data_IF_820417983553
#
_entry.id   IF_820417983553
#
_cell.length_a   1.000
_cell.length_b   1.000
_cell.length_c   1.000
_cell.angle_alpha   90.00
_cell.angle_beta   90.00
_cell.angle_gamma   90.00
#
_symmetry.space_group_name_H-M   'P 1'
#
loop_
_entity.id
_entity.type
_entity.pdbx_description
1 polymer ?
#
# COMPACT_ATOMS: atom_id res chain seq x y z
N UNK A 1 100.58 -56.36 -8.78
CA UNK A 1 100.13 -56.91 -7.07
C UNK A 1 98.81 -56.25 -6.46
N UNK A 2 98.44 -57.12 -5.23
CA UNK A 2 97.63 -56.44 -3.95
C UNK A 2 97.68 -55.48 -3.62
N UNK A 3 99.01 -55.04 -3.26
CA UNK A 3 99.36 -53.43 -2.98
C UNK A 3 99.05 -52.63 -4.06
N UNK A 4 99.73 -52.85 -5.23
CA UNK A 4 98.79 -51.91 -6.16
C UNK A 4 97.65 -51.44 -6.53
N UNK A 5 96.87 -52.62 -6.11
CA UNK A 5 95.29 -52.44 -5.81
C UNK A 5 94.99 -51.53 -4.91
N UNK A 6 95.60 -51.57 -3.98
CA UNK A 6 95.11 -51.18 -2.90
C UNK A 6 95.24 -49.12 -2.85
N UNK A 7 96.46 -48.76 -3.79
CA UNK A 7 96.77 -47.64 -3.95
C UNK A 7 95.84 -47.20 -4.95
N UNK A 8 95.51 -48.16 -6.14
CA UNK A 8 94.47 -47.46 -6.94
C UNK A 8 93.00 -47.35 -5.92
N UNK A 9 92.72 -48.28 -4.88
CA UNK A 9 91.27 -48.16 -4.10
C UNK A 9 91.27 -46.22 -3.43
N UNK A 10 92.99 -46.14 -2.67
CA UNK A 10 93.02 -45.02 -1.99
C UNK A 10 93.34 -43.97 -3.37
N UNK A 11 92.88 -43.97 -3.90
CA UNK A 11 93.38 -42.76 -5.79
C UNK A 11 91.59 -42.52 -5.83
N UNK A 12 90.18 -43.37 -5.21
CA UNK A 12 89.18 -43.37 -6.01
C UNK A 12 88.87 -44.49 -7.49
N UNK A 13 90.04 -45.15 -7.82
CA UNK A 13 90.02 -45.88 -8.95
C UNK A 13 88.95 -46.95 -8.83
N UNK A 14 88.15 -47.25 -8.89
CA UNK A 14 87.35 -48.86 -8.56
C UNK A 14 87.20 -49.53 -9.71
N UNK A 15 87.09 -49.12 -10.80
CA UNK A 15 87.15 -49.74 -11.89
C UNK A 15 87.84 -50.51 -12.53
N UNK A 16 88.92 -51.01 -11.50
CA UNK A 16 90.27 -52.00 -11.82
C UNK A 16 89.19 -53.73 -11.95
N UNK A 17 89.95 -55.02 -12.72
CA UNK A 17 89.61 -55.91 -12.02
C UNK A 17 90.53 -56.88 -11.54
N UNK A 18 90.51 -57.59 -10.53
CA UNK A 18 90.71 -58.20 -9.37
C UNK A 18 91.50 -59.54 -10.49
N UNK A 19 92.50 -59.84 -11.01
CA UNK A 19 92.77 -60.91 -11.70
C UNK A 19 92.50 -62.65 -11.36
N UNK A 20 91.69 -63.46 -11.86
CA UNK A 20 91.02 -64.47 -11.75
C UNK A 20 92.15 -64.97 -10.87
N UNK A 21 93.25 -65.21 -11.76
CA UNK A 21 94.01 -65.99 -11.35
C UNK A 21 95.20 -65.85 -9.92
N UNK A 22 94.74 -64.71 -9.12
CA UNK A 22 94.74 -64.21 -7.54
C UNK A 22 93.98 -64.56 -7.25
N UNK A 23 92.23 -64.48 -7.23
CA UNK A 23 91.40 -64.75 -6.78
C UNK A 23 90.65 -66.48 -6.23
N UNK A 24 91.62 -67.17 -7.33
CA UNK A 24 91.66 -68.46 -6.94
C UNK A 24 93.09 -69.08 -6.14
N UNK A 25 93.95 -68.65 -5.72
CA UNK A 25 94.94 -68.78 -4.84
C UNK A 25 94.30 -69.39 -3.51
N UNK A 26 94.63 -70.16 -3.00
CA UNK A 26 94.54 -70.60 -1.47
C UNK A 26 95.59 -70.38 -0.83
N UNK A 27 96.34 -69.01 -0.66
CA UNK A 27 97.48 -69.01 -0.16
C UNK A 27 96.95 -67.68 0.66
N UNK A 28 97.78 -66.77 1.49
CA UNK A 28 97.64 -65.50 1.49
C UNK A 28 97.79 -64.53 0.68
N UNK A 29 98.06 -64.80 -0.18
CA UNK A 29 98.11 -63.34 -1.55
C UNK A 29 96.31 -64.19 -1.90
N UNK A 30 95.93 -65.03 -2.32
CA UNK A 30 94.52 -65.12 -2.66
C UNK A 30 93.82 -64.61 -1.49
N UNK A 31 93.94 -64.90 0.19
CA UNK A 31 93.12 -64.42 0.84
C UNK A 31 93.01 -63.04 0.64
N UNK A 32 93.81 -62.61 0.53
CA UNK A 32 94.39 -60.80 0.29
C UNK A 32 93.44 -59.92 -0.89
N UNK A 33 93.74 -60.59 -2.12
CA UNK A 33 93.29 -60.66 -3.45
C UNK A 33 92.10 -60.79 -2.89
N UNK A 34 90.97 -61.52 -2.54
CA UNK A 34 89.39 -61.82 -2.27
C UNK A 34 88.93 -60.54 -1.19
N UNK A 35 89.60 -60.42 -0.28
CA UNK A 35 89.35 -59.02 0.60
C UNK A 35 89.26 -57.83 -0.12
N UNK A 36 90.60 -57.93 -1.09
CA UNK A 36 90.39 -57.03 -1.97
C UNK A 36 89.51 -56.43 -3.11
N UNK A 37 88.78 -57.45 -3.37
CA UNK A 37 87.61 -57.71 -4.45
C UNK A 37 86.57 -57.68 -3.82
N UNK A 38 86.18 -57.77 -2.42
CA UNK A 38 85.00 -57.47 -1.67
C UNK A 38 85.27 -56.37 -1.57
N UNK A 39 86.01 -55.70 -1.00
CA UNK A 39 85.70 -54.27 -0.55
C UNK A 39 85.41 -52.92 -2.04
N UNK A 40 86.42 -53.45 -3.08
CA UNK A 40 85.76 -52.93 -4.68
C UNK A 40 84.34 -52.84 -4.90
N UNK A 41 83.93 -54.11 -4.33
CA UNK A 41 82.61 -54.31 -4.84
C UNK A 41 81.38 -53.73 -4.04
N UNK A 42 82.12 -53.75 -2.58
CA UNK A 42 81.04 -52.96 -1.47
C UNK A 42 80.96 -51.55 -2.14
N UNK A 43 82.29 -50.55 -2.03
CA UNK A 43 82.59 -49.26 -2.36
C UNK A 43 81.69 -48.92 -3.63
N UNK A 44 82.02 -49.99 -5.09
CA UNK A 44 81.59 -49.39 -6.13
C UNK A 44 79.90 -49.11 -5.62
N UNK A 45 79.24 -50.65 -5.11
CA UNK A 45 77.78 -50.79 -5.01
C UNK A 45 77.34 -49.24 -4.17
N UNK A 46 77.86 -48.69 -3.02
CA UNK A 46 77.33 -47.95 -2.29
C UNK A 46 77.87 -46.33 -2.72
N UNK A 47 78.86 -46.17 -3.89
CA UNK A 47 78.97 -45.41 -4.73
C UNK A 47 77.60 -45.16 -5.90
N UNK A 48 76.91 -46.16 -6.70
CA UNK A 48 76.51 -46.49 -7.43
C UNK A 48 74.41 -45.96 -6.72
N UNK A 49 75.13 -46.76 -5.46
CA UNK A 49 73.52 -46.06 -4.25
C UNK A 49 73.22 -45.12 -4.25
N UNK A 50 74.76 -44.29 -3.81
CA UNK A 50 74.49 -42.68 -3.86
C UNK A 50 74.38 -41.93 -4.63
N UNK A 51 74.70 -42.32 -5.89
CA UNK A 51 74.17 -41.51 -7.09
C UNK A 51 72.99 -41.70 -7.67
N UNK A 52 72.45 -42.82 -7.42
CA UNK A 52 70.98 -42.87 -7.86
C UNK A 52 70.07 -42.51 -6.51
N UNK A 53 70.61 -42.28 -5.49
CA UNK A 53 69.88 -41.74 -4.21
C UNK A 53 69.78 -39.99 -4.65
N UNK A 54 70.63 -39.37 -5.65
CA UNK A 54 71.44 -38.22 -5.64
C UNK A 54 70.21 -37.37 -7.02
N UNK A 55 70.25 -38.68 -8.02
CA UNK A 55 69.51 -38.43 -9.32
C UNK A 55 67.52 -38.31 -8.90
N UNK A 56 67.22 -38.90 -7.74
CA UNK A 56 66.46 -38.87 -7.01
C UNK A 56 65.72 -37.63 -6.13
N UNK A 57 66.72 -37.26 -5.28
CA UNK A 57 66.93 -36.18 -4.74
C UNK A 57 66.66 -34.95 -5.22
N UNK A 58 67.28 -34.68 -6.72
CA UNK A 58 67.00 -33.95 -7.70
C UNK A 58 65.73 -33.78 -8.32
N UNK A 59 65.14 -34.95 -9.07
CA UNK A 59 64.10 -35.17 -9.03
C UNK A 59 62.70 -34.90 -8.31
N UNK A 60 62.85 -35.05 -6.73
CA UNK A 60 62.32 -34.68 -6.12
C UNK A 60 62.35 -33.26 -5.60
N UNK A 61 63.52 -32.46 -5.46
CA UNK A 61 63.61 -30.97 -5.23
C UNK A 61 62.88 -30.11 -6.46
N UNK A 62 62.94 -30.25 -7.72
CA UNK A 62 62.45 -30.24 -8.53
C UNK A 62 60.95 -30.48 -8.51
N UNK A 63 59.90 -31.14 -7.64
CA UNK A 63 58.96 -31.75 -7.90
C UNK A 63 58.49 -30.47 -6.96
N UNK A 64 58.78 -30.07 -5.75
CA UNK A 64 58.74 -29.20 -4.80
C UNK A 64 59.05 -28.13 -5.07
N UNK A 65 59.90 -27.28 -5.54
CA UNK A 65 59.82 -26.40 -6.74
C UNK A 65 58.31 -25.54 -7.27
N UNK A 66 58.24 -26.93 -7.89
CA UNK A 66 57.00 -26.81 -8.45
C UNK A 66 55.66 -26.56 -7.83
N UNK A 67 55.57 -26.98 -6.41
CA UNK A 67 54.42 -27.20 -5.76
C UNK A 67 54.66 -25.94 -4.69
N UNK A 68 55.34 -25.62 -4.37
CA UNK A 68 55.98 -24.54 -3.67
C UNK A 68 55.68 -22.84 -4.31
N UNK A 69 55.98 -23.16 -6.13
CA UNK A 69 55.64 -21.94 -6.87
C UNK A 69 53.79 -22.08 -6.90
N UNK A 70 53.20 -23.30 -7.07
CA UNK A 70 51.64 -23.48 -7.32
C UNK A 70 50.73 -23.14 -6.01
N UNK A 71 51.58 -23.08 -4.56
CA UNK A 71 50.79 -22.70 -3.30
C UNK A 71 51.42 -21.46 -3.18
N UNK A 72 52.15 -20.41 -4.12
CA UNK A 72 52.68 -19.17 -4.00
C UNK A 72 51.34 -18.58 -4.62
N UNK A 73 50.99 -19.13 -5.94
CA UNK A 73 49.99 -18.79 -6.68
C UNK A 73 48.36 -18.71 -6.18
N UNK A 74 48.25 -19.54 -5.39
CA UNK A 74 47.02 -19.93 -4.79
C UNK A 74 47.00 -19.08 -3.48
N UNK A 75 48.14 -18.50 -3.35
CA UNK A 75 48.04 -17.39 -1.72
C UNK A 75 48.30 -15.99 -2.56
N UNK A 76 48.31 -16.18 -3.13
CA UNK A 76 47.99 -14.97 -4.30
C UNK A 76 46.48 -14.63 -4.68
N UNK A 77 45.85 -15.62 -5.26
CA UNK A 77 44.57 -15.93 -5.76
C UNK A 77 43.75 -15.63 -4.68
N UNK A 78 43.63 -16.07 -3.09
CA UNK A 78 43.66 -15.94 -1.89
C UNK A 78 43.04 -14.61 -1.35
N UNK A 79 44.76 -13.90 -1.69
CA UNK A 79 44.57 -11.87 -0.82
C UNK A 79 43.58 -11.48 -1.79
N UNK A 80 43.30 -11.98 -3.32
CA UNK A 80 42.86 -11.31 -3.76
C UNK A 80 41.25 -11.77 -3.52
N UNK A 81 41.02 -12.68 -3.50
CA UNK A 81 39.25 -12.84 -3.00
C UNK A 81 39.21 -12.44 -1.29
N UNK A 82 40.32 -12.25 -0.35
CA UNK A 82 39.77 -12.02 0.88
C UNK A 82 39.75 -10.39 0.73
N UNK A 83 40.74 -9.14 -0.17
CA UNK A 83 40.11 -8.19 -0.40
C UNK A 83 38.89 -7.60 -0.68
N UNK A 84 38.36 -8.67 -1.72
CA UNK A 84 37.30 -8.75 -1.98
C UNK A 84 35.92 -8.69 -1.99
N UNK A 85 36.02 -9.66 -0.79
CA UNK A 85 35.12 -9.93 0.74
C UNK A 85 35.53 -8.66 1.95
N UNK A 86 36.30 -8.15 2.40
CA UNK A 86 36.47 -6.93 2.94
C UNK A 86 35.78 -5.90 2.21
N UNK A 87 36.06 -5.81 1.07
CA UNK A 87 35.98 -4.27 0.40
C UNK A 87 33.82 -4.90 0.27
N UNK A 88 33.39 -6.06 -0.16
CA UNK A 88 31.88 -6.17 -0.10
C UNK A 88 30.91 -5.77 1.26
N UNK A 89 32.20 -6.65 2.91
CA UNK A 89 31.45 -6.34 4.01
C UNK A 89 31.31 -5.19 4.37
N UNK A 90 32.31 -3.90 3.61
CA UNK A 90 32.08 -2.72 4.10
C UNK A 90 31.27 -1.78 3.56
N UNK A 91 30.63 -2.31 2.03
CA UNK A 91 29.81 -1.79 1.55
C UNK A 91 28.61 -2.57 2.11
N UNK A 92 28.50 -3.56 2.39
CA UNK A 92 26.80 -4.21 2.75
C UNK A 92 27.02 -3.47 4.23
N UNK A 93 27.56 -3.17 5.11
CA UNK A 93 27.76 -2.22 6.26
C UNK A 93 26.55 -0.86 5.69
N UNK A 94 27.35 -0.76 4.67
CA UNK A 94 26.99 0.85 4.26
C UNK A 94 25.44 0.68 3.92
N UNK A 95 25.43 -0.12 2.90
CA UNK A 95 24.07 -0.44 2.20
C UNK A 95 22.39 -0.66 3.57
N UNK A 96 23.28 -1.52 4.37
CA UNK A 96 22.23 -1.86 5.87
C UNK A 96 22.25 -0.42 6.70
N UNK A 97 22.78 -0.03 6.35
CA UNK A 97 22.60 1.82 7.48
C UNK A 97 21.78 2.45 6.66
N UNK A 98 21.47 2.23 5.41
CA UNK A 98 20.97 3.25 4.30
C UNK A 98 19.73 2.60 4.72
N UNK A 99 19.85 0.81 4.96
CA UNK A 99 17.98 0.24 4.72
C UNK A 99 17.36 1.10 6.12
N UNK A 100 18.18 0.87 7.29
CA UNK A 100 17.65 1.42 8.60
C UNK A 100 17.31 2.85 8.68
N UNK A 101 18.00 3.93 7.95
CA UNK A 101 17.48 5.09 7.57
C UNK A 101 16.04 5.27 7.03
N UNK A 102 15.62 4.36 6.09
CA UNK A 102 14.63 3.97 5.18
C UNK A 102 13.64 3.54 6.39
N UNK A 103 13.89 2.57 7.03
CA UNK A 103 12.70 1.80 7.73
C UNK A 103 12.68 3.06 8.77
N UNK A 104 13.37 4.11 9.47
CA UNK A 104 12.89 4.77 10.38
C UNK A 104 11.90 6.34 9.56
N UNK A 105 12.19 6.19 8.22
CA UNK A 105 11.42 6.83 7.60
C UNK A 105 10.27 6.70 7.28
N UNK A 106 10.01 5.38 6.75
CA UNK A 106 9.18 4.75 6.54
C UNK A 106 8.01 4.31 8.11
N UNK A 107 8.65 4.40 9.31
CA UNK A 107 7.85 4.65 10.31
C UNK A 107 7.14 5.97 10.69
N UNK A 108 7.90 6.78 10.54
CA UNK A 108 7.10 8.27 10.06
C UNK A 108 6.15 8.30 9.54
N UNK A 109 5.91 8.12 8.40
CA UNK A 109 4.97 7.85 6.92
C UNK A 109 4.38 6.96 8.01
N UNK A 110 4.33 5.81 8.31
CA UNK A 110 2.83 4.93 8.92
C UNK A 110 2.39 5.63 10.23
N UNK A 111 3.07 6.53 10.87
CA UNK A 111 2.47 7.46 12.05
C UNK A 111 1.96 8.03 11.19
N UNK A 112 1.81 9.45 9.81
CA UNK A 112 0.75 10.10 9.30
C UNK A 112 0.18 9.62 8.76
N UNK A 113 0.05 8.37 8.09
CA UNK A 113 -0.93 7.63 7.48
C UNK A 113 -2.00 7.18 8.83
N UNK A 114 -1.50 6.83 10.15
CA UNK A 114 -2.06 6.41 10.99
C UNK A 114 -3.48 7.44 11.47
N UNK A 115 -2.19 9.03 11.67
CA UNK A 115 -3.04 10.06 11.86
C UNK A 115 -4.50 10.48 10.96
N UNK A 116 -4.11 10.05 10.01
CA UNK A 116 -5.14 10.57 8.50
C UNK A 116 -6.34 9.72 8.64
N UNK A 117 -5.91 8.04 9.01
CA UNK A 117 -6.84 7.26 9.47
C UNK A 117 -7.99 7.73 10.41
N UNK A 118 -7.43 8.45 11.71
CA UNK A 118 -8.48 8.49 12.79
C UNK A 118 -9.06 9.57 12.26
N UNK A 119 -8.28 10.65 11.36
CA UNK A 119 -9.10 11.87 11.17
C UNK A 119 -10.21 11.34 9.96
N UNK A 120 -10.18 10.67 9.29
CA UNK A 120 -11.44 9.63 8.92
C UNK A 120 -12.16 9.18 9.16
N UNK A 121 -11.66 8.52 10.29
CA UNK A 121 -12.62 7.62 11.37
C UNK A 121 -13.59 8.98 11.64
N UNK A 122 -13.47 9.76 12.47
CA UNK A 122 -13.89 11.28 13.29
C UNK A 122 -14.96 12.24 12.14
N UNK A 123 -14.37 12.17 10.53
CA UNK A 123 -15.37 12.91 9.86
C UNK A 123 -16.31 11.62 9.00
N UNK A 124 -16.22 10.20 8.79
CA UNK A 124 -17.36 9.24 8.92
C UNK A 124 -18.38 9.41 10.11
N UNK A 125 -17.84 9.72 10.82
CA UNK A 125 -18.57 9.67 12.13
C UNK A 125 -20.02 10.52 12.22
N UNK A 126 -18.97 12.14 12.10
CA UNK A 126 -19.82 13.38 11.74
C UNK A 126 -20.70 13.32 10.64
N UNK A 127 -20.15 12.66 9.42
CA UNK A 127 -20.89 12.32 8.45
C UNK A 127 -22.07 11.35 8.60
N UNK A 128 -22.53 10.34 9.61
CA UNK A 128 -23.07 9.64 9.91
C UNK A 128 -24.50 10.51 10.99
N UNK A 129 -23.92 11.48 12.34
CA UNK A 129 -24.71 11.80 12.94
C UNK A 129 -25.35 13.55 12.09
N UNK A 130 -24.50 13.76 11.17
CA UNK A 130 -25.34 14.71 9.96
C UNK A 130 -26.74 14.15 9.34
N UNK A 131 -26.28 12.52 8.90
CA UNK A 131 -27.36 12.07 7.99
C UNK A 131 -28.63 11.55 8.86
N UNK A 132 -28.01 11.32 10.47
CA UNK A 132 -29.37 10.99 10.77
C UNK A 132 -30.08 12.28 11.13
N UNK A 133 -29.66 13.50 11.22
CA UNK A 133 -30.00 15.08 11.26
C UNK A 133 -31.00 15.48 10.21
N UNK A 134 -30.49 14.83 9.14
CA UNK A 134 -31.22 15.24 8.31
C UNK A 134 -32.82 14.25 7.13
N UNK A 135 -32.23 13.19 7.94
CA UNK A 135 -33.61 11.66 7.91
C UNK A 135 -34.75 12.06 8.62
N UNK A 136 -34.18 12.68 10.18
CA UNK A 136 -35.23 13.54 10.91
C UNK A 136 -35.92 13.95 10.61
N UNK A 137 -35.53 15.40 9.82
CA UNK A 137 -35.84 16.77 9.30
C UNK A 137 -37.03 16.50 8.30
N UNK A 138 -35.75 15.67 7.17
CA UNK A 138 -36.96 15.43 6.00
C UNK A 138 -38.50 14.85 6.29
N UNK A 139 -38.39 13.74 7.56
CA UNK A 139 -39.49 13.07 7.88
C UNK A 139 -40.50 14.15 8.75
N UNK A 140 -39.88 15.12 9.23
CA UNK A 140 -40.75 16.21 9.93
C UNK A 140 -41.38 17.29 8.40
N UNK A 141 -40.55 17.63 7.57
CA UNK A 141 -41.11 18.35 6.24
C UNK A 141 -42.10 17.62 5.74
N UNK A 142 -42.11 15.87 5.39
CA UNK A 142 -43.24 15.09 5.27
C UNK A 142 -44.32 15.44 6.33
N UNK A 143 -44.58 15.45 7.18
CA UNK A 143 -45.59 15.50 8.03
C UNK A 143 -46.10 16.48 8.00
N UNK A 144 -45.16 17.99 8.22
CA UNK A 144 -45.79 19.55 7.70
C UNK A 144 -46.35 19.53 6.23
N UNK A 145 -45.49 19.24 5.34
CA UNK A 145 -46.63 18.62 4.38
C UNK A 145 -47.80 18.43 4.25
N UNK A 146 -47.87 17.23 4.99
CA UNK A 146 -49.00 16.63 4.93
C UNK A 146 -50.42 17.55 5.62
N UNK A 147 -50.01 17.78 6.91
CA UNK A 147 -50.70 18.74 7.71
C UNK A 147 -50.66 20.09 6.50
N UNK A 148 -50.61 20.43 5.64
CA UNK A 148 -50.71 21.92 4.86
C UNK A 148 -51.77 21.02 3.97
N UNK A 149 -51.39 20.11 3.53
CA UNK A 149 -52.57 19.69 2.64
C UNK A 149 -53.61 19.11 3.11
N UNK A 150 -54.00 18.59 4.21
CA UNK A 150 -54.93 18.55 5.20
C UNK A 150 -56.00 19.98 5.05
N UNK A 151 -54.71 21.12 5.36
CA UNK A 151 -55.26 22.32 6.07
C UNK A 151 -55.99 23.04 4.65
N UNK A 152 -55.51 22.59 3.45
CA UNK A 152 -56.05 23.22 2.38
C UNK A 152 -57.30 22.36 1.55
N UNK A 153 -57.56 21.23 2.05
CA UNK A 153 -58.63 20.47 1.79
C UNK A 153 -59.84 21.10 2.13
N UNK A 154 -59.32 21.57 3.25
CA UNK A 154 -60.74 21.94 5.05
C UNK A 154 -60.57 23.98 4.12
N UNK A 155 -59.82 24.42 3.40
CA UNK A 155 -60.02 25.88 3.03
C UNK A 155 -60.57 25.41 1.91
N UNK A 156 -60.21 24.47 1.26
CA UNK A 156 -61.49 24.21 0.07
C UNK A 156 -63.04 23.87 0.13
N UNK A 157 -63.26 23.02 1.04
CA UNK A 157 -64.87 22.93 1.52
C UNK A 157 -65.28 23.58 2.28
N UNK A 158 -64.91 24.89 2.68
CA UNK A 158 -65.29 25.74 3.46
C UNK A 158 -65.56 27.02 2.93
N UNK A 159 -64.70 27.26 1.25
CA UNK A 159 -65.49 28.03 0.05
C UNK A 159 -66.22 27.87 -0.67
N UNK A 160 -66.18 26.20 -0.55
CA UNK A 160 -67.36 25.88 -1.60
C UNK A 160 -69.02 25.98 -0.58
N UNK A 161 -68.75 25.34 0.70
CA UNK A 161 -70.15 25.70 1.50
C UNK A 161 -70.25 27.31 1.12
N UNK A 162 -69.32 28.57 1.50
CA UNK A 162 -69.61 30.01 1.22
C UNK A 162 -70.21 30.22 -0.39
N UNK A 163 -69.77 29.40 -1.26
CA UNK A 163 -70.56 29.36 -2.38
C UNK A 163 -71.52 29.28 -2.90
N UNK A 164 -72.54 28.31 -2.17
CA UNK A 164 -73.18 27.33 -2.05
C UNK A 164 -74.46 28.23 -1.36
N UNK A 165 -73.79 29.52 -0.16
CA UNK A 165 -74.34 30.45 0.31
C UNK A 165 -74.66 31.33 -0.24
N UNK A 166 -73.81 31.64 -0.84
CA UNK A 166 -73.95 33.43 -1.64
C UNK A 166 -74.87 32.90 -3.23
N UNK A 167 -75.34 31.71 -3.44
CA UNK A 167 -76.31 31.58 -4.25
C UNK A 167 -77.17 31.36 -3.72
N UNK A 168 -77.48 30.84 -2.58
CA UNK A 168 -79.05 30.90 -1.84
C UNK A 168 -79.46 32.17 -1.74
N UNK A 169 -78.51 32.74 -1.02
CA UNK A 169 -78.16 34.63 -0.96
C UNK A 169 -79.07 35.35 -2.18
N UNK A 170 -78.53 34.88 -3.64
CA UNK A 170 -78.88 35.66 -5.31
C UNK A 170 -80.53 34.74 -4.87
N UNK A 171 -80.89 33.68 -4.70
CA UNK A 171 -81.69 32.93 -4.94
C UNK A 171 -83.00 34.05 -4.62
N UNK A 172 -83.09 34.50 -3.03
CA UNK A 172 -83.54 35.40 -2.18
C UNK A 172 -83.32 36.63 -2.70
N UNK A 173 -82.50 37.34 -3.11
CA UNK A 173 -82.64 38.58 -3.99
C UNK A 173 -83.10 38.50 -4.85
N UNK A 174 -82.94 37.84 -6.11
CA UNK A 174 -84.17 37.52 -7.33
C UNK A 174 -85.40 37.56 -6.58
N UNK A 175 -86.01 37.02 -5.54
CA UNK A 175 -87.37 37.00 -5.50
C UNK A 175 -87.64 38.06 -4.88
N UNK A 176 -86.53 38.93 -3.49
CA UNK A 176 -87.31 40.26 -3.60
C UNK A 176 -87.62 41.39 -4.37
N UNK A 177 -86.56 41.43 -5.57
CA UNK A 177 -86.71 42.51 -6.57
C UNK A 177 -88.09 41.58 -7.41
N UNK A 178 -88.48 40.68 -7.92
CA UNK A 178 -89.67 39.85 -8.20
C UNK A 178 -90.98 40.93 -7.32
N UNK A 179 -90.80 40.90 -5.94
CA UNK A 179 -91.85 41.01 -5.20
C UNK A 179 -92.25 42.66 -4.69
N UNK A 180 -90.69 43.47 -5.14
CA UNK A 180 -90.76 44.54 -5.43
C UNK A 180 -91.00 45.63 -6.66
N UNK A 181 -90.75 44.64 -8.12
CA UNK A 181 -91.58 44.85 -9.18
C UNK A 181 -93.11 44.60 -9.01
N UNK A 182 -93.23 43.59 -8.52
CA UNK A 182 -95.38 43.04 -8.12
C UNK A 182 -95.57 44.91 -7.61
N UNK A 183 -95.42 44.73 -6.65
CA UNK A 183 -95.70 46.29 -5.44
C UNK A 183 -95.53 47.27 -6.00
N UNK A 184 -94.52 47.30 -7.11
CA UNK A 184 -94.28 48.71 -8.09
C UNK A 184 -95.35 48.81 -8.87
N UNK A 185 -95.68 47.66 -9.63
CA UNK A 185 -97.10 47.91 -10.73
C UNK A 185 -98.51 47.66 -9.65
N UNK A 186 -98.71 46.92 -8.50
CA UNK A 186 -99.83 47.29 -7.67
C UNK A 186 -99.67 48.46 -7.26
N UNK A 187 -99.18 49.35 -7.01
CA UNK A 187 -98.89 50.43 -6.08
C UNK A 187 -99.20 51.89 -7.50
N UNK A 188 -98.85 51.35 -8.86
CA UNK A 188 -98.90 52.60 -9.90
C UNK A 188 -100.80 52.52 -10.23
N UNK A 189 -100.87 50.73 -9.91
CA UNK A 189 -102.41 50.47 -10.69
C UNK A 189 -103.26 51.21 -9.29
N UNK A 190 -103.21 50.90 -8.35
CA UNK A 190 -103.93 52.15 -6.85
C UNK A 190 -103.94 53.32 -7.30
N UNK A 191 -102.70 53.91 -7.65
CA UNK A 191 -102.52 55.51 -8.30
C UNK A 191 -103.15 55.83 -9.16
N UNK A 192 -103.51 55.16 -10.17
CA UNK A 192 -104.57 55.34 -11.45
C UNK A 192 -105.95 54.66 -10.86
N UNK A 193 -106.47 53.81 -10.22
CA UNK A 193 -107.45 54.02 -9.71
C UNK A 193 -108.08 55.41 -8.60
N UNK A 194 -106.86 55.90 -7.60
CA UNK A 194 -107.19 57.04 -6.83
C UNK A 194 -107.14 58.12 -7.54
N UNK A 195 -106.48 58.41 -9.03
CA UNK A 195 -106.92 59.33 -9.75
C UNK A 195 -107.88 60.00 -10.05
N UNK A 196 -108.45 58.33 -10.91
CA UNK A 196 -109.95 58.09 -11.32
C UNK A 196 -110.86 58.65 -10.25
N UNK A 197 -111.21 58.14 -9.24
CA UNK A 197 -111.83 58.54 -8.08
C UNK A 197 -112.25 59.87 -7.45
N UNK A 198 -111.37 61.00 -8.21
CA UNK A 198 -111.29 62.65 -8.00
C UNK A 198 -110.81 62.50 -6.42
N UNK A 199 -111.75 63.81 -6.14
CA UNK A 199 -111.05 64.68 -4.93
C UNK A 199 -111.29 63.79 -4.04
N UNK A 200 -112.23 62.60 -3.68
CA UNK A 200 -112.40 61.54 -2.79
C UNK A 200 -111.57 60.18 -3.24
N UNK A 201 -110.40 59.97 -3.83
CA UNK A 201 -109.02 58.93 -4.13
C UNK A 201 -107.82 60.00 -3.39
N UNK A 202 -108.12 61.25 -3.38
CA UNK A 202 -106.76 62.14 -2.74
C UNK A 202 -105.47 61.77 -2.01
N UNK A 203 -106.28 61.28 -0.95
CA UNK A 203 -105.49 60.34 0.41
C UNK A 203 -105.06 58.98 0.00
N UNK A 204 -105.45 58.52 -0.98
CA UNK A 204 -105.12 56.91 -1.49
C UNK A 204 -104.05 56.99 -2.55
N UNK A 205 -104.48 58.32 -3.22
CA UNK A 205 -103.38 58.22 -4.21
C UNK A 205 -101.49 58.86 -3.83
N UNK A 206 -101.88 59.30 -2.84
CA UNK A 206 -100.17 59.82 -2.10
C UNK A 206 -99.54 58.42 -1.61
N UNK A 207 -100.48 57.55 -0.33
CA UNK A 207 -100.33 56.20 -0.29
C UNK A 207 -99.78 55.70 -0.80
N UNK A 208 -100.27 55.72 -2.69
CA UNK A 208 -99.70 54.35 -3.35
C UNK A 208 -98.88 55.25 -4.53
N UNK A 209 -98.16 56.38 -4.50
CA UNK A 209 -97.20 56.41 -4.76
C UNK A 209 -95.89 57.01 -3.37
N UNK A 210 -96.35 56.77 -1.95
CA UNK A 210 -95.33 56.47 -1.25
C UNK A 210 -94.98 54.76 -1.44
N UNK A 211 -96.05 53.85 -1.62
CA UNK A 211 -95.60 52.10 -1.68
C UNK A 211 -94.97 52.20 -2.92
N UNK A 212 -95.33 52.83 -4.13
CA UNK A 212 -94.14 53.13 -5.29
C UNK A 212 -92.62 53.53 -5.08
N UNK A 213 -92.09 54.67 -4.43
CA UNK A 213 -91.41 55.03 -3.73
C UNK A 213 -90.23 53.73 -2.89
N UNK A 214 -91.25 53.57 -2.29
CA UNK A 214 -90.57 52.07 -1.73
C UNK A 214 -90.13 51.00 -2.48
N UNK A 215 -90.83 50.63 -3.27
CA UNK A 215 -91.31 49.15 -4.01
C UNK A 215 -89.83 49.84 -4.87
N UNK A 216 -89.85 50.96 -5.26
CA UNK A 216 -88.28 51.33 -6.18
C UNK A 216 -87.39 51.11 -5.25
N UNK A 217 -87.43 52.01 -4.21
CA UNK A 217 -85.94 51.34 -3.16
C UNK A 217 -85.79 50.24 -2.76
N UNK A 218 -86.58 49.74 -2.60
CA UNK A 218 -86.52 47.79 -2.16
C UNK A 218 -85.87 47.06 -3.95
N UNK A 219 -86.23 47.44 -4.98
CA UNK A 219 -85.87 47.46 -6.25
C UNK A 219 -84.32 47.58 -6.19
N UNK A 220 -83.91 48.68 -5.95
CA UNK A 220 -82.77 49.55 -5.89
C UNK A 220 -81.40 48.25 -5.30
N UNK A 221 -82.21 48.02 -3.95
CA UNK A 221 -81.26 47.55 -2.64
C UNK A 221 -81.26 46.18 -3.13
N UNK A 222 -81.96 45.60 -4.00
CA UNK A 222 -82.18 44.21 -4.52
C UNK A 222 -81.06 44.28 -4.95
N UNK A 223 -81.03 45.20 -6.24
CA UNK A 223 -80.03 44.90 -7.18
C UNK A 223 -78.84 44.82 -6.72
N UNK A 224 -78.40 46.06 -5.72
CA UNK A 224 -77.18 46.24 -5.22
C UNK A 224 -76.71 45.12 -4.39
N UNK A 225 -77.46 44.64 -3.72
CA UNK A 225 -77.11 43.09 -2.92
C UNK A 225 -76.75 42.15 -4.22
N UNK A 226 -77.60 42.01 -5.33
CA UNK A 226 -77.11 40.91 -6.74
C UNK A 226 -75.80 41.40 -7.12
N UNK A 227 -74.68 42.25 -7.34
CA UNK A 227 -73.95 42.36 -7.24
C UNK A 227 -73.27 42.22 -6.67
N UNK A 228 -72.94 42.55 -4.80
CA UNK A 228 -72.80 42.22 -3.95
C UNK A 228 -72.01 40.50 -3.98
N UNK A 229 -73.13 40.00 -4.12
CA UNK A 229 -73.51 38.50 -4.34
C UNK A 229 -72.40 38.03 -5.52
N UNK A 230 -72.92 38.52 -6.62
CA UNK A 230 -72.05 37.89 -8.44
C UNK A 230 -70.71 38.39 -7.92
N UNK A 231 -70.20 39.16 -7.17
CA UNK A 231 -68.77 39.45 -6.86
C UNK A 231 -68.12 38.18 -5.86
N UNK A 232 -69.08 37.95 -5.00
CA UNK A 232 -68.86 37.08 -3.73
C UNK A 232 -68.42 35.58 -4.91
N UNK A 233 -69.48 35.11 -5.82
CA UNK A 233 -69.77 33.76 -6.30
C UNK A 233 -68.39 33.49 -7.22
N UNK A 234 -68.08 35.12 -7.64
CA UNK A 234 -66.35 35.03 -8.29
C UNK A 234 -65.31 35.26 -7.84
N UNK A 235 -65.28 35.45 -6.79
CA UNK A 235 -63.74 35.69 -6.00
C UNK A 235 -63.81 33.88 -5.28
N UNK A 236 -65.39 33.30 -4.63
CA UNK A 236 -64.96 32.33 -4.13
C UNK A 236 -64.80 30.78 -5.43
N UNK A 237 -64.92 31.13 -6.51
CA UNK A 237 -64.23 30.00 -7.34
C UNK A 237 -63.20 30.59 -7.89
N UNK A 238 -62.48 31.48 -7.92
CA UNK A 238 -60.92 32.02 -7.98
C UNK A 238 -60.56 31.49 -7.00
N UNK A 239 -60.93 31.43 -5.52
CA UNK A 239 -60.17 30.69 -4.65
C UNK A 239 -59.64 29.56 -4.82
N UNK A 240 -61.02 28.77 -5.22
CA UNK A 240 -60.97 27.58 -5.34
C UNK A 240 -59.93 26.55 -6.72
N UNK A 241 -59.96 27.90 -7.81
CA UNK A 241 -58.97 27.31 -8.36
C UNK A 241 -57.10 27.85 -8.49
N UNK A 242 -57.12 28.67 -7.27
CA UNK A 242 -55.60 28.42 -6.37
C UNK A 242 -55.41 27.68 -5.30
N UNK A 243 -56.63 27.43 -4.55
CA UNK A 243 -56.28 26.03 -4.12
C UNK A 243 -55.72 24.67 -4.65
N UNK A 244 -56.62 24.72 -5.81
CA UNK A 244 -55.91 23.36 -6.67
C UNK A 244 -54.75 23.48 -7.31
N UNK A 245 -53.68 24.91 -7.55
CA UNK A 245 -52.82 25.06 -7.80
C UNK A 245 -52.18 24.66 -6.63
N UNK A 246 -52.14 25.27 -5.33
CA UNK A 246 -51.51 25.33 -4.53
C UNK A 246 -51.11 23.26 -4.10
N UNK A 247 -52.91 22.53 -4.16
CA UNK A 247 -52.21 21.13 -3.98
C UNK A 247 -51.63 20.52 -5.00
N UNK A 248 -51.66 20.99 -6.23
CA UNK A 248 -50.43 20.33 -7.45
C UNK A 248 -49.21 21.02 -6.77
N UNK A 249 -48.53 21.80 -6.35
CA UNK A 249 -47.77 22.22 -5.95
C UNK A 249 -47.05 21.45 -4.69
N UNK A 250 -47.65 21.27 -3.80
CA UNK A 250 -47.83 20.12 -2.24
C UNK A 250 -47.16 19.05 -2.96
N UNK A 251 -47.84 17.95 -3.83
CA UNK A 251 -47.61 16.89 -4.71
C UNK A 251 -46.32 16.75 -5.13
N UNK A 252 -45.42 17.73 -6.09
CA UNK A 252 -44.60 18.02 -6.41
C UNK A 252 -43.71 18.11 -5.31
N UNK A 253 -43.90 18.71 -4.11
CA UNK A 253 -43.03 18.87 -2.85
C UNK A 253 -42.59 17.62 -2.57
N UNK A 254 -43.57 16.67 -2.24
CA UNK A 254 -43.62 15.72 -1.87
C UNK A 254 -43.00 14.48 -2.88
N UNK A 255 -42.74 14.55 -3.84
CA UNK A 255 -42.12 13.80 -4.52
C UNK A 255 -40.79 14.28 -4.62
N UNK A 256 -40.42 15.51 -4.37
CA UNK A 256 -39.22 16.12 -4.54
C UNK A 256 -38.59 15.39 -2.76
N UNK A 257 -39.53 15.78 -1.91
CA UNK A 257 -38.87 15.03 -0.34
C UNK A 257 -38.76 13.60 -0.71
N UNK A 258 -39.83 12.71 -1.26
CA UNK A 258 -38.75 11.06 -1.06
C UNK A 258 -38.23 10.89 -2.05
N UNK A 259 -37.70 11.63 -3.25
CA UNK A 259 -36.76 11.60 -3.84
C UNK A 259 -35.22 12.13 -2.96
N UNK A 260 -35.52 12.80 -2.28
CA UNK A 260 -34.44 13.17 -1.31
C UNK A 260 -33.87 12.05 -0.41
N UNK A 261 -35.35 11.89 0.15
CA UNK A 261 -34.94 10.54 1.34
C UNK A 261 -34.07 9.62 0.79
N UNK A 262 -34.29 9.04 -0.58
CA UNK A 262 -33.99 8.27 -1.10
C UNK A 262 -32.36 8.13 -1.25
N UNK A 263 -32.15 9.33 -1.49
CA UNK A 263 -30.71 9.70 -1.58
C UNK A 263 -29.80 10.03 -0.25
N UNK A 264 -30.54 10.46 0.22
CA UNK A 264 -29.93 10.00 1.62
C UNK A 264 -29.57 8.80 2.54
N UNK A 265 -30.57 7.88 2.49
CA UNK A 265 -30.76 6.51 2.40
C UNK A 265 -29.24 6.07 1.42
N UNK A 266 -29.26 6.50 0.49
CA UNK A 266 -28.09 5.88 -0.44
C UNK A 266 -26.66 6.76 0.35
N UNK A 267 -26.37 7.57 0.68
CA UNK A 267 -25.41 8.19 1.55
C UNK A 267 -25.22 7.45 2.20
N UNK A 268 -26.30 7.50 3.63
CA UNK A 268 -25.74 7.06 4.32
C UNK A 268 -24.96 5.45 3.88
N UNK A 269 -25.53 4.48 3.66
CA UNK A 269 -25.04 3.13 2.94
C UNK A 269 -23.23 3.58 2.63
N UNK A 270 -23.29 4.61 1.73
CA UNK A 270 -21.82 4.73 1.17
C UNK A 270 -21.13 5.26 2.51
N UNK A 271 -21.06 6.06 3.71
CA UNK A 271 -20.44 6.37 4.87
C UNK A 271 -20.49 5.34 5.39
N UNK A 272 -21.11 4.32 5.53
CA UNK A 272 -20.92 2.93 6.54
C UNK A 272 -20.06 1.83 5.48
N UNK A 273 -19.91 1.81 4.18
CA UNK A 273 -19.24 1.49 3.30
C UNK A 273 -17.67 2.17 3.65
N UNK A 274 -17.52 3.69 3.60
CA UNK A 274 -16.08 4.21 4.34
C UNK A 274 -15.56 3.77 5.45
N UNK A 275 -16.75 3.56 6.18
CA UNK A 275 -16.37 3.09 7.79
C UNK A 275 -15.72 1.88 7.35
N UNK A 276 -15.68 0.64 6.91
CA UNK A 276 -15.58 -0.62 6.88
C UNK A 276 -14.24 -0.85 6.62
N UNK A 277 -14.15 0.75 4.87
CA UNK A 277 -12.46 0.45 4.31
C UNK A 277 -11.96 1.02 5.26
N UNK A 278 -12.25 2.36 6.29
CA UNK A 278 -11.40 2.37 7.05
C UNK A 278 -10.58 1.73 8.46
N UNK A 279 -11.34 0.59 8.27
CA UNK A 279 -11.03 -0.51 9.33
C UNK A 279 -10.21 -1.56 8.73
N UNK A 280 -10.24 -1.75 7.36
CA UNK A 280 -9.05 -2.61 6.69
C UNK A 280 -7.63 -1.88 6.44
N UNK A 281 -7.65 -0.56 5.95
CA UNK A 281 -6.36 0.21 6.60
C UNK A 281 -6.06 -0.05 7.98
N UNK A 282 -7.05 0.31 8.81
CA UNK A 282 -6.06 0.12 10.33
C UNK A 282 -5.80 -1.17 10.49
N UNK A 283 -5.90 -2.43 9.68
CA UNK A 283 -5.40 -3.51 10.25
C UNK A 283 -4.79 -3.65 9.26
N UNK A 284 -4.16 -3.41 8.23
CA UNK A 284 -3.17 -2.83 7.36
C UNK A 284 -1.87 -2.85 7.72
N UNK A 285 -2.53 -1.52 8.24
CA UNK A 285 -1.05 -0.43 9.23
C UNK A 285 -0.45 -1.40 10.58
N UNK A 286 -1.26 -1.96 11.28
CA UNK A 286 -0.39 -2.93 12.24
C UNK A 286 -0.27 -3.73 11.51
N UNK A 287 -0.16 -4.66 10.25
CA UNK A 287 0.89 -5.82 9.51
C UNK A 287 2.05 -4.80 9.11
N UNK A 288 1.55 -3.65 8.47
CA UNK A 288 2.86 -3.15 8.22
C UNK A 288 3.87 -2.21 9.09
N UNK A 289 3.61 -2.56 10.20
CA UNK A 289 4.45 -2.32 11.30
C UNK A 289 4.95 -3.70 12.02
N UNK A 290 4.17 -4.94 12.06
CA UNK A 290 5.18 -5.84 12.10
C UNK A 290 6.17 -6.11 11.29
N UNK A 291 5.77 -6.19 9.81
CA UNK A 291 6.85 -6.07 9.15
C UNK A 291 7.96 -5.58 8.76
N UNK A 292 7.99 -3.90 9.34
CA UNK A 292 8.88 -3.21 9.85
C UNK A 292 10.03 -3.88 11.01
N UNK A 293 9.60 -4.34 11.82
CA UNK A 293 10.00 -4.60 12.94
C UNK A 293 10.89 -6.04 12.75
N UNK A 294 10.00 -6.93 11.71
CA UNK A 294 10.84 -8.29 11.33
C UNK A 294 12.21 -7.47 10.69
N UNK A 295 12.06 -6.74 9.60
CA UNK A 295 13.06 -6.01 8.77
C UNK A 295 13.65 -5.39 9.57
N UNK A 296 13.69 -4.44 10.61
CA UNK A 296 14.75 -4.08 11.61
C UNK A 296 15.18 -5.09 12.14
N UNK A 297 14.78 -6.22 12.34
CA UNK A 297 16.02 -7.34 13.22
C UNK A 297 16.50 -8.11 12.15
N UNK A 298 16.14 -7.96 10.89
CA UNK A 298 17.40 -8.74 10.06
C UNK A 298 18.21 -7.43 9.46
N UNK A 299 18.12 -6.33 9.87
CA UNK A 299 18.90 -5.43 9.71
C UNK A 299 20.41 -5.80 10.71
N UNK A 300 19.93 -5.63 11.53
CA UNK A 300 20.86 -6.11 12.94
C UNK A 300 21.57 -6.96 12.85
N UNK A 301 21.20 -8.58 12.56
CA UNK A 301 21.44 -9.84 12.05
C UNK A 301 22.11 -9.32 10.29
N UNK A 302 22.27 -8.75 9.82
CA UNK A 302 22.81 -7.83 8.74
C UNK A 302 23.98 -7.38 9.07
N UNK A 303 24.31 -6.60 9.85
CA UNK A 303 25.46 -5.49 10.47
C UNK A 303 26.26 -6.67 11.02
N UNK A 304 25.89 -7.16 12.05
CA UNK A 304 26.63 -8.30 12.77
C UNK A 304 27.20 -9.60 12.15
N UNK A 305 26.55 -10.07 10.87
CA UNK A 305 27.65 -10.58 9.55
C UNK A 305 28.39 -9.70 9.07
N UNK A 306 27.87 -8.24 8.63
CA UNK A 306 28.93 -7.54 8.35
C UNK A 306 30.51 -7.63 9.14
N UNK A 307 30.61 -7.19 10.22
CA UNK A 307 31.32 -7.15 11.19
C UNK A 307 31.91 -8.26 11.16
N UNK A 308 31.47 -9.81 11.08
CA UNK A 308 32.16 -11.03 11.20
C UNK A 308 32.87 -10.98 10.02
N UNK A 309 32.50 -11.10 8.94
CA UNK A 309 32.77 -11.43 7.46
C UNK A 309 34.36 -10.29 7.47
N UNK A 310 34.23 -8.74 8.16
CA UNK A 310 35.66 -8.01 8.04
C UNK A 310 36.69 -8.56 8.75
N UNK A 311 35.91 -9.56 10.29
CA UNK A 311 36.72 -9.50 11.01
C UNK A 311 37.54 -11.12 10.75
N UNK A 312 36.70 -11.97 10.07
CA UNK A 312 37.21 -13.12 9.60
C UNK A 312 38.16 -13.12 7.91
N UNK A 313 38.02 -11.64 7.82
CA UNK A 313 38.77 -11.40 6.71
C UNK A 313 39.91 -10.90 6.66
N UNK A 314 40.02 -10.07 7.81
CA UNK A 314 41.83 -9.72 8.49
C UNK A 314 42.36 -11.25 9.15
N UNK A 315 41.78 -12.16 10.27
CA UNK A 315 42.04 -13.12 10.21
C UNK A 315 43.26 -13.85 9.30
N UNK A 316 42.30 -14.04 8.22
CA UNK A 316 42.59 -14.96 6.92
C UNK A 316 43.67 -14.30 6.23
N UNK A 317 43.13 -12.82 5.94
CA UNK A 317 44.62 -11.86 5.44
C UNK A 317 46.21 -12.65 6.22
N UNK A 318 45.87 -12.30 7.87
CA UNK A 318 47.34 -12.79 8.60
C UNK A 318 47.68 -14.24 8.53
N UNK A 319 46.54 -15.19 8.26
CA UNK A 319 47.17 -16.34 8.07
C UNK A 319 47.57 -16.75 6.54
N UNK A 320 47.17 -16.12 5.07
CA UNK A 320 47.74 -16.02 4.16
C UNK A 320 49.26 -15.60 4.28
N UNK A 321 49.42 -14.18 5.05
CA UNK A 321 50.87 -14.10 5.15
C UNK A 321 52.17 -14.59 5.91
N UNK A 322 51.37 -15.36 7.06
CA UNK A 322 51.99 -16.39 7.02
C UNK A 322 52.70 -17.59 6.22
N UNK A 323 51.38 -18.11 5.86
CA UNK A 323 51.19 -19.27 5.12
C UNK A 323 52.75 -18.69 4.09
N UNK A 324 52.64 -17.87 3.70
CA UNK A 324 53.51 -16.91 2.60
C UNK A 324 55.24 -17.06 3.05
N UNK A 325 55.52 -16.86 4.19
CA UNK A 325 56.61 -16.71 4.64
C UNK A 325 56.78 -18.33 5.11
N UNK A 326 56.49 -19.19 5.74
CA UNK A 326 56.62 -20.75 5.42
C UNK A 326 56.52 -21.09 4.28
N UNK A 327 56.34 -20.78 3.00
CA UNK A 327 56.74 -21.24 1.75
C UNK A 327 57.83 -20.59 0.91
N UNK A 328 58.50 -19.74 1.74
CA UNK A 328 59.42 -19.09 1.19
C UNK A 328 60.53 -19.92 2.05
N UNK A 329 60.33 -19.83 3.18
CA UNK A 329 61.20 -20.93 3.74
C UNK A 329 61.28 -22.49 3.51
N UNK A 330 60.15 -22.89 3.05
CA UNK A 330 60.41 -24.57 2.54
C UNK A 330 61.37 -24.14 1.01
N UNK A 331 61.13 -22.69 0.09
CA UNK A 331 61.74 -22.77 -1.15
C UNK A 331 63.25 -22.64 -1.12
N UNK A 332 63.77 -21.95 -0.16
CA UNK A 332 65.20 -21.81 0.86
C UNK A 332 65.63 -23.02 1.16
N UNK A 333 64.80 -24.07 2.13
CA UNK A 333 65.35 -25.18 2.44
C UNK A 333 65.67 -26.57 1.03
N UNK A 334 64.61 -26.15 -0.05
CA UNK A 334 65.20 -26.82 -1.23
C UNK A 334 66.21 -26.43 -1.74
N UNK A 335 66.15 -25.23 -2.41
CA UNK A 335 67.63 -24.70 -2.82
C UNK A 335 68.83 -25.37 -1.61
N UNK A 336 68.54 -25.63 -0.80
CA UNK A 336 69.89 -25.79 0.27
C UNK A 336 69.95 -27.53 -0.17
N UNK A 337 69.18 -28.01 -0.23
CA UNK A 337 68.88 -29.57 -0.69
C UNK A 337 69.18 -30.41 -1.80
N UNK A 338 69.44 -29.24 -2.82
CA UNK A 338 70.09 -29.03 -4.24
C UNK A 338 71.58 -29.27 -3.93
N UNK A 339 71.78 -28.15 -3.45
CA UNK A 339 73.40 -27.89 -3.06
C UNK A 339 73.94 -28.88 -2.40
N UNK A 340 73.46 -29.67 -1.80
CA UNK A 340 73.77 -30.37 -0.57
C UNK A 340 74.10 -31.96 -2.06
N UNK A 341 72.83 -31.98 -2.46
CA UNK A 341 72.72 -33.21 -3.73
C UNK A 341 73.97 -32.92 -4.81
N UNK A 342 74.38 -31.71 -5.18
CA UNK A 342 75.23 -31.48 -6.26
C UNK A 342 76.70 -31.66 -5.59
N UNK A 343 77.00 -30.99 -3.94
CA UNK A 343 77.92 -31.91 -3.66
C UNK A 343 78.41 -33.13 -3.94
N UNK A 344 77.52 -33.74 -2.79
CA UNK A 344 77.58 -35.11 -3.07
C UNK A 344 77.65 -35.68 -4.33
N UNK A 345 76.98 -35.43 -5.28
CA UNK A 345 77.36 -36.18 -6.66
C UNK A 345 78.86 -35.50 -7.11
N UNK A 346 79.28 -34.56 -6.59
CA UNK A 346 80.69 -33.82 -6.93
C UNK A 346 81.75 -34.99 -5.89
N UNK A 347 80.94 -35.35 -5.21
CA UNK A 347 82.30 -36.05 -4.26
C UNK A 347 82.20 -37.47 -4.83
N UNK A 348 81.00 -38.00 -4.93
CA UNK A 348 80.92 -39.56 -5.81
C UNK A 348 81.59 -39.61 -7.09
N UNK A 349 81.66 -38.64 -8.00
CA UNK A 349 82.20 -38.34 -9.20
C UNK A 349 83.65 -38.73 -8.87
N UNK A 350 84.46 -38.52 -7.86
CA UNK A 350 85.63 -38.58 -7.61
C UNK A 350 86.05 -40.36 -7.54
N UNK A 351 85.35 -41.23 -7.52
CA UNK A 351 85.51 -42.51 -7.45
C UNK A 351 84.77 -42.59 -9.18
N UNK A 352 85.69 -43.52 -9.52
CA UNK A 352 86.23 -44.05 -10.82
C UNK A 352 84.96 -45.47 -10.48
N UNK A 353 83.89 -45.88 -11.25
CA UNK A 353 83.67 -47.39 -10.71
C UNK A 353 83.07 -47.76 -12.16
#
# INVERSE_FOLDING_TARGET
>A
GVVGNLDQIAEGKLNFKVPDKLLNRSDEVGKSARAVYSVVNGFSGIIRDIHNSMLDMNEFTGTFTSNFDSIGQSISSVNTAVNEIAQGATTQAADTQKVSESMNEMSNALGRTADSVNALSSSAANMKESNATVDSTLKELLKISSHTQQSVDQVQEQTNITNESAQAIQAATDIIAGIANQTNLLSLNASIEAARAGEMGRGFAVVAEEIRGLADQSKESADKIRGIVENLISNSNQSVQIMNGVVGEIHQQNEKLGTTLNVFSTLNQEVQNVVGEINVISEELDHIEAYRTDVADKIDSLTEISQNNAASTEETAATMDQLSEIVEDCRKATVQLNVIADELSANAKKFQI
#
